data_IF_677928908231
#
_entry.id   IF_677928908231
#
_cell.length_a   1.000
_cell.length_b   1.000
_cell.length_c   1.000
_cell.angle_alpha   90.00
_cell.angle_beta   90.00
_cell.angle_gamma   90.00
#
_symmetry.space_group_name_H-M   'P 1'
#
loop_
_entity.id
_entity.type
_entity.pdbx_description
1 polymer ?
#
# COMPACT_ATOMS: atom_id res chain seq x y z
N UNK A 1 -2.27 -13.28 37.70
CA UNK A 1 -1.85 -12.13 37.01
C UNK A 1 -1.20 -12.71 35.60
N UNK A 2 0.02 -13.14 35.92
CA UNK A 2 0.75 -13.57 34.49
C UNK A 2 0.24 -14.36 33.61
N UNK A 3 -0.46 -15.78 33.86
CA UNK A 3 -0.93 -16.25 32.86
C UNK A 3 -2.69 -15.55 32.18
N UNK A 4 -2.74 -15.13 32.27
CA UNK A 4 -4.14 -13.87 31.83
C UNK A 4 -3.57 -13.40 30.66
N UNK A 5 -2.23 -12.56 30.61
CA UNK A 5 -1.61 -11.55 30.17
C UNK A 5 -0.84 -12.67 28.66
N UNK A 6 -0.83 -14.02 29.12
CA UNK A 6 -0.25 -15.12 27.49
C UNK A 6 -1.35 -15.52 27.00
N UNK A 7 -2.57 -15.50 27.92
CA UNK A 7 -3.75 -15.54 26.77
C UNK A 7 -4.04 -14.91 25.89
N UNK A 8 -4.26 -13.80 26.29
CA UNK A 8 -4.49 -12.49 25.53
C UNK A 8 -3.71 -12.60 24.27
N UNK A 9 -2.55 -12.22 24.64
CA UNK A 9 -1.21 -12.34 23.57
C UNK A 9 -1.89 -13.59 22.60
N UNK A 10 -1.72 -14.51 23.06
CA UNK A 10 -2.07 -15.85 21.95
C UNK A 10 -3.20 -15.25 20.88
N UNK A 11 -4.44 -15.06 21.58
CA UNK A 11 -5.69 -14.57 21.10
C UNK A 11 -5.49 -13.59 20.06
N UNK A 12 -4.53 -12.16 20.57
CA UNK A 12 -4.38 -11.66 19.40
C UNK A 12 -3.44 -11.97 18.05
N UNK A 13 -2.59 -12.86 18.51
CA UNK A 13 -1.72 -13.16 17.34
C UNK A 13 -2.81 -14.64 16.34
N UNK A 14 -3.22 -14.97 17.08
CA UNK A 14 -4.56 -16.00 16.38
C UNK A 14 -5.68 -15.09 15.14
N UNK A 15 -5.97 -13.84 15.52
CA UNK A 15 -7.08 -13.24 14.94
C UNK A 15 -6.55 -12.71 13.48
N UNK A 16 -5.31 -12.62 13.75
CA UNK A 16 -4.55 -12.05 12.61
C UNK A 16 -3.50 -13.08 11.28
N UNK A 17 -3.90 -14.06 11.51
CA UNK A 17 -3.94 -15.19 10.58
C UNK A 17 -4.87 -15.61 9.60
N UNK A 18 -5.76 -15.74 10.61
CA UNK A 18 -7.83 -16.07 10.05
C UNK A 18 -7.98 -15.03 8.76
N UNK A 19 -7.28 -14.15 8.40
CA UNK A 19 -7.53 -13.55 7.55
C UNK A 19 -7.17 -13.50 5.64
N UNK A 20 -5.99 -14.30 5.98
CA UNK A 20 -5.09 -14.54 4.44
C UNK A 20 -6.34 -15.20 3.83
N UNK A 21 -6.87 -16.59 3.95
CA UNK A 21 -7.28 -17.54 3.51
C UNK A 21 -8.75 -17.35 2.70
N UNK A 22 -8.96 -15.87 2.61
CA UNK A 22 -10.25 -16.06 1.95
C UNK A 22 -9.90 -15.24 0.73
N UNK A 23 -8.91 -15.07 0.34
CA UNK A 23 -8.72 -14.29 -1.46
C UNK A 23 -8.11 -12.92 -1.03
N UNK A 24 -7.97 -12.20 -2.24
CA UNK A 24 -7.78 -11.05 -2.03
C UNK A 24 -8.14 -9.95 -2.85
N UNK A 25 -8.14 -8.88 -3.11
CA UNK A 25 -8.51 -7.82 -4.31
C UNK A 25 -7.23 -7.21 -4.44
N UNK A 26 -7.50 -7.06 -5.89
CA UNK A 26 -6.12 -6.26 -6.78
C UNK A 26 -6.71 -4.86 -6.96
N UNK A 27 -6.48 -3.75 -6.83
CA UNK A 27 -6.70 -2.25 -6.72
C UNK A 27 -5.76 -1.94 -7.78
N UNK A 28 -6.46 -1.32 -9.21
CA UNK A 28 -5.69 -0.83 -10.15
C UNK A 28 -6.24 0.70 -9.75
N UNK A 29 -4.69 1.25 -9.86
CA UNK A 29 -4.94 3.25 -9.70
C UNK A 29 -4.29 3.85 -10.94
N UNK A 30 -4.96 5.12 -10.64
CA UNK A 30 -4.14 6.06 -11.50
C UNK A 30 -3.33 7.19 -10.63
N UNK A 31 -2.54 7.97 -11.14
CA UNK A 31 -1.97 8.85 -10.32
C UNK A 31 -1.79 9.91 -11.60
N UNK A 32 -2.23 10.86 -11.28
CA UNK A 32 -2.46 12.41 -12.77
C UNK A 32 -0.78 13.28 -11.99
N UNK A 33 -0.91 14.04 -12.80
CA UNK A 33 0.37 15.06 -12.79
C UNK A 33 0.28 16.39 -11.45
N UNK A 34 -1.17 15.91 -10.49
CA UNK A 34 -1.24 16.69 -9.76
C UNK A 34 -1.08 15.96 -8.64
N UNK A 35 -0.54 14.66 -9.06
CA UNK A 35 -0.78 13.72 -7.33
C UNK A 35 -1.77 12.94 -7.25
N UNK A 36 -2.80 13.50 -7.73
CA UNK A 36 -4.43 13.04 -7.12
C UNK A 36 -4.16 11.91 -7.96
N UNK A 37 -5.18 10.71 -7.03
CA UNK A 37 -4.97 9.25 -7.17
C UNK A 37 -6.43 8.92 -7.59
N UNK A 38 -6.91 8.54 -8.15
CA UNK A 38 -8.10 7.77 -8.52
C UNK A 38 -8.10 5.96 -8.45
N UNK A 39 -9.18 5.46 -8.56
CA UNK A 39 -9.67 4.02 -9.10
C UNK A 39 -10.04 3.98 -10.16
N UNK A 40 -9.15 2.89 -10.85
CA UNK A 40 -9.69 2.63 -12.17
C UNK A 40 -10.60 1.85 -12.52
N UNK A 41 -10.25 0.22 -11.86
CA UNK A 41 -10.32 -0.97 -11.54
C UNK A 41 -10.54 -1.95 -9.91
N UNK A 42 -10.95 -2.28 -10.10
CA UNK A 42 -11.20 -3.65 -8.65
C UNK A 42 -11.46 -4.96 -9.28
N UNK A 43 -10.55 -5.85 -8.46
CA UNK A 43 -10.96 -7.03 -9.04
C UNK A 43 -10.43 -8.53 -7.87
N UNK A 44 -11.69 -9.38 -7.32
CA UNK A 44 -11.81 -10.07 -6.40
C UNK A 44 -10.56 -11.21 -6.86
N UNK A 45 -9.72 -11.88 -6.37
CA UNK A 45 -8.90 -13.19 -6.48
C UNK A 45 -9.50 -14.53 -5.60
N UNK A 46 -9.45 -15.24 -5.48
CA UNK A 46 -9.95 -16.12 -4.74
C UNK A 46 -8.55 -17.38 -4.94
N UNK A 47 -7.54 -16.45 -3.72
CA UNK A 47 -5.97 -17.31 -4.07
C UNK A 47 -5.56 -16.45 -2.72
N UNK A 48 -4.28 -17.32 -2.20
CA UNK A 48 -3.54 -16.93 -1.21
C UNK A 48 -2.90 -15.43 -1.72
N UNK A 49 -3.05 -14.74 -0.82
CA UNK A 49 -2.30 -13.63 -1.13
C UNK A 49 -0.57 -14.02 -0.83
N UNK A 50 0.22 -13.74 -1.85
CA UNK A 50 1.91 -13.80 -1.44
C UNK A 50 2.49 -12.41 -0.98
N UNK A 51 2.34 -12.07 0.01
CA UNK A 51 2.97 -11.12 0.28
C UNK A 51 4.40 -10.74 -0.31
N UNK A 52 4.74 -10.12 -1.24
CA UNK A 52 6.24 -9.74 -1.26
C UNK A 52 6.98 -9.57 -0.75
N UNK A 53 7.98 -9.78 -0.32
CA UNK A 53 9.05 -8.80 0.84
C UNK A 53 9.35 -7.60 -0.22
N UNK A 54 8.91 -6.79 0.58
CA UNK A 54 9.44 -5.19 0.31
C UNK A 54 11.01 -4.63 0.71
N UNK A 55 11.54 -4.33 -0.39
CA UNK A 55 12.97 -4.07 -0.08
C UNK A 55 12.75 -2.81 0.95
N UNK A 56 14.14 -2.45 1.73
CA UNK A 56 13.82 -1.79 2.98
C UNK A 56 14.13 -0.71 2.46
N UNK A 57 14.27 -0.18 1.40
CA UNK A 57 15.26 1.11 0.98
C UNK A 57 14.09 1.74 -0.23
N UNK A 58 13.08 1.90 -0.39
CA UNK A 58 12.26 2.90 -0.57
C UNK A 58 12.23 4.10 -0.89
N UNK A 59 13.29 5.10 -1.28
CA UNK A 59 13.07 6.13 -1.37
C UNK A 59 11.33 7.13 -1.61
N UNK A 60 11.09 7.92 -1.17
CA UNK A 60 9.61 8.53 -1.18
C UNK A 60 8.93 8.03 -1.25
N UNK A 61 8.26 6.79 -0.59
CA UNK A 61 7.45 5.76 -0.88
C UNK A 61 5.95 6.84 -0.51
N UNK A 62 5.06 6.01 -1.36
CA UNK A 62 3.47 6.29 -1.46
C UNK A 62 3.10 5.31 -0.08
N UNK A 63 2.93 6.01 0.69
CA UNK A 63 1.95 5.14 2.28
C UNK A 63 0.79 5.08 1.78
N UNK A 64 -0.02 3.78 2.23
CA UNK A 64 -1.56 4.07 2.01
C UNK A 64 -2.02 2.69 3.28
N UNK A 65 -3.70 3.24 3.51
CA UNK A 65 -4.34 2.69 4.50
C UNK A 65 -5.32 2.38 3.87
N UNK A 66 -6.24 1.29 4.31
CA UNK A 66 -6.98 0.69 4.01
C UNK A 66 -7.81 0.90 5.63
N UNK A 67 -9.02 1.54 5.29
CA UNK A 67 -9.61 2.10 6.82
C UNK A 67 -12.02 1.78 6.75
N UNK A 68 -11.83 1.15 7.94
CA UNK A 68 -13.28 0.37 7.92
C UNK A 68 -14.10 1.62 8.15
N UNK A 69 -15.50 1.36 8.30
CA UNK A 69 -16.84 2.05 8.41
C UNK A 69 -16.50 2.90 9.83
N UNK A 70 -15.52 2.21 10.92
CA UNK A 70 -15.65 2.80 12.09
C UNK A 70 -14.04 3.64 12.26
N UNK A 71 -13.68 4.19 10.81
CA UNK A 71 -12.10 4.99 10.92
C UNK A 71 -10.85 3.90 11.53
N UNK A 72 -11.03 2.55 11.84
CA UNK A 72 -10.07 1.77 12.17
C UNK A 72 -9.27 0.86 10.90
N UNK A 73 -8.43 1.21 10.48
CA UNK A 73 -6.95 0.71 9.89
C UNK A 73 -6.61 -0.78 9.98
N UNK A 74 -7.64 -1.17 8.85
CA UNK A 74 -7.61 -2.72 8.48
C UNK A 74 -6.34 -3.35 7.96
N UNK A 75 -5.34 -2.50 7.32
CA UNK A 75 -4.18 -2.78 6.21
C UNK A 75 -3.41 -1.76 6.20
N UNK A 76 -2.12 -1.54 6.23
CA UNK A 76 -1.25 -0.58 5.70
C UNK A 76 -0.12 -1.14 4.96
N UNK A 77 -0.02 -0.31 3.90
CA UNK A 77 1.30 -0.92 2.89
C UNK A 77 2.39 0.56 2.29
N UNK A 78 3.12 0.12 2.45
CA UNK A 78 3.70 1.22 1.51
C UNK A 78 4.53 0.50 -0.47
N UNK A 79 4.87 1.67 -1.12
CA UNK A 79 4.88 1.44 -2.71
C UNK A 79 5.71 2.67 -3.27
N UNK A 80 6.91 1.66 -4.24
CA UNK A 80 7.86 2.56 -5.16
C UNK A 80 6.75 3.70 -5.23
N UNK A 81 7.36 5.05 -5.62
CA UNK A 81 6.27 6.28 -6.29
C UNK A 81 6.67 5.75 -7.65
N UNK A 82 5.33 5.59 -8.24
CA UNK A 82 4.91 4.65 -9.76
C UNK A 82 5.18 6.18 -10.98
N UNK A 83 5.63 7.36 -10.52
CA UNK A 83 5.77 8.32 -11.34
C UNK A 83 7.17 8.40 -11.62
N UNK A 84 8.06 7.99 -10.56
CA UNK A 84 9.85 8.11 -10.24
C UNK A 84 9.87 6.78 -11.37
N UNK A 85 10.64 7.29 -12.34
CA UNK A 85 11.85 5.73 -13.38
C UNK A 85 13.16 5.86 -12.71
N UNK A 86 13.74 5.33 -12.40
CA UNK A 86 15.40 4.95 -12.69
C UNK A 86 15.75 4.40 -13.95
N UNK A 87 16.87 4.62 -14.32
CA UNK A 87 17.74 3.87 -14.85
C UNK A 87 19.16 4.38 -14.97
N UNK A 88 19.71 3.36 -15.35
CA UNK A 88 21.45 3.21 -15.42
C UNK A 88 21.65 3.25 -16.66
N UNK A 89 22.66 4.59 -16.60
CA UNK A 89 23.27 4.14 -18.10
C UNK A 89 24.46 3.91 -18.08
N UNK A 90 24.55 1.99 -18.97
CA UNK A 90 25.61 1.67 -19.46
C UNK A 90 26.72 2.20 -20.42
N UNK A 91 27.11 3.34 -20.39
CA UNK A 91 27.96 3.86 -21.91
C UNK A 91 29.27 4.80 -20.78
N UNK A 92 30.30 3.88 -20.70
CA UNK A 92 31.17 4.28 -20.05
C UNK A 92 31.38 4.83 -18.62
N UNK A 93 31.97 3.55 -17.81
CA UNK A 93 32.55 4.45 -16.12
C UNK A 93 32.68 5.50 -16.07
N UNK A 94 31.99 6.26 -15.02
CA UNK A 94 31.47 5.81 -13.66
C UNK A 94 28.88 5.67 -14.06
N UNK A 95 29.11 4.26 -13.96
CA UNK A 95 27.69 4.51 -13.80
C UNK A 95 27.07 5.57 -13.35
N UNK A 96 26.05 6.09 -14.61
CA UNK A 96 25.01 7.14 -13.83
C UNK A 96 24.15 6.78 -13.55
N UNK A 97 23.49 7.20 -12.38
CA UNK A 97 21.90 6.59 -12.45
C UNK A 97 21.41 8.55 -12.43
N UNK A 98 20.38 7.82 -13.40
CA UNK A 98 19.27 8.90 -13.70
C UNK A 98 17.72 8.54 -13.41
N UNK A 99 17.11 9.67 -13.01
CA UNK A 99 15.70 9.86 -12.91
C UNK A 99 14.65 10.79 -13.66
N UNK A 100 13.95 10.02 -14.51
CA UNK A 100 12.84 10.44 -14.29
C UNK A 100 11.20 10.83 -13.92
N UNK A 101 10.74 11.60 -13.90
CA UNK A 101 9.56 11.84 -13.19
C UNK A 101 8.20 12.05 -14.52
N UNK A 102 7.57 10.66 -14.72
CA UNK A 102 6.66 10.80 -15.26
C UNK A 102 5.59 12.11 -15.21
N UNK A 103 4.44 12.53 -16.03
CA UNK A 103 3.42 13.14 -15.69
C UNK A 103 2.01 12.48 -15.13
N UNK A 104 1.94 11.33 -15.08
CA UNK A 104 1.02 10.48 -14.70
C UNK A 104 1.76 8.81 -14.71
N UNK A 105 1.03 8.11 -13.93
CA UNK A 105 1.45 6.52 -13.79
C UNK A 105 0.07 5.94 -13.78
N UNK A 106 0.76 4.41 -13.80
CA UNK A 106 -0.63 3.48 -12.83
C UNK A 106 0.25 2.67 -12.11
N UNK A 107 -0.51 2.19 -11.10
CA UNK A 107 -0.47 1.37 -9.94
C UNK A 107 -1.25 0.35 -9.61
N UNK A 108 -0.64 -0.92 -9.06
CA UNK A 108 -1.79 -1.95 -8.59
C UNK A 108 -1.25 -2.04 -7.12
N UNK A 109 -2.24 -2.08 -6.22
CA UNK A 109 -2.03 -2.87 -5.17
C UNK A 109 -2.94 -4.44 -4.64
N UNK A 110 -2.50 -4.92 -3.75
CA UNK A 110 -2.98 -6.13 -3.62
C UNK A 110 -3.12 -6.06 -1.78
N UNK A 111 -4.61 -6.00 -1.42
CA UNK A 111 -4.55 -6.00 -0.27
C UNK A 111 -5.84 -7.69 0.40
N UNK A 112 -5.48 -8.29 1.56
CA UNK A 112 -6.17 -9.40 1.84
C UNK A 112 -8.00 -8.67 1.68
N UNK A 113 -8.88 -9.97 2.12
CA UNK A 113 -10.19 -9.50 2.14
C UNK A 113 -10.43 -9.04 3.78
N UNK A 114 -11.09 -8.15 3.50
CA UNK A 114 -11.32 -7.50 4.79
C UNK A 114 -12.98 -7.32 4.73
N UNK A 115 -13.08 -7.13 6.22
CA UNK A 115 -14.98 -7.38 6.32
C UNK A 115 -15.39 -5.52 6.71
N UNK A 116 -16.45 -4.67 5.99
CA UNK A 116 -16.80 -3.34 6.27
C UNK A 116 -15.61 -2.54 5.87
N UNK A 117 -15.01 -3.08 4.95
CA UNK A 117 -14.08 -1.74 4.46
C UNK A 117 -14.77 -0.63 3.66
N UNK A 118 -14.47 0.92 3.72
CA UNK A 118 -14.73 1.84 3.60
C UNK A 118 -13.97 2.38 2.48
N UNK A 119 -12.98 2.69 2.87
CA UNK A 119 -11.74 3.83 1.84
C UNK A 119 -10.31 3.69 2.27
N UNK A 120 -10.09 4.17 1.28
CA UNK A 120 -8.27 3.54 0.76
C UNK A 120 -8.26 4.85 1.05
N UNK A 121 -6.45 5.35 2.08
CA UNK A 121 -6.23 7.24 1.58
C UNK A 121 -4.50 6.54 1.58
N UNK A 122 -4.23 7.77 0.95
CA UNK A 122 -2.52 7.90 0.33
C UNK A 122 -2.32 8.92 0.80
N UNK A 123 -0.99 8.41 1.33
CA UNK A 123 0.01 9.56 1.80
C UNK A 123 1.43 9.49 1.43
N UNK A 124 1.98 10.69 1.08
CA UNK A 124 3.44 10.77 0.69
C UNK A 124 4.08 11.17 2.15
N UNK A 125 5.36 10.39 1.86
CA UNK A 125 6.50 10.75 2.79
C UNK A 125 7.71 11.74 2.27
N UNK A 126 7.91 12.49 2.91
CA UNK A 126 8.79 13.48 3.09
C UNK A 126 10.23 13.41 3.80
N UNK A 127 10.85 12.34 2.74
CA UNK A 127 12.29 11.95 3.72
C UNK A 127 12.26 11.42 5.12
N UNK A 128 11.94 12.00 5.79
CA UNK A 128 11.70 11.53 7.57
C UNK A 128 10.07 11.11 7.58
N UNK A 129 9.75 10.08 8.52
CA UNK A 129 8.97 9.45 8.78
C UNK A 129 7.72 10.31 9.54
N UNK A 130 8.25 11.61 9.97
CA UNK A 130 7.47 13.02 10.76
C UNK A 130 6.90 13.55 9.45
N UNK A 131 6.73 13.54 8.54
CA UNK A 131 6.34 14.48 7.52
C UNK A 131 5.41 13.57 6.37
N UNK A 132 4.08 13.42 6.83
CA UNK A 132 3.20 12.64 6.47
C UNK A 132 1.84 13.49 5.39
N UNK A 133 2.09 13.71 4.18
CA UNK A 133 1.31 14.45 3.66
C UNK A 133 -0.03 13.36 2.97
N UNK A 134 -1.11 13.93 3.38
CA UNK A 134 -2.41 13.11 2.84
C UNK A 134 -2.30 13.70 1.53
N UNK A 135 -2.54 12.57 0.13
CA UNK A 135 -2.38 12.81 -1.30
C UNK A 135 -4.45 12.93 -1.72
N UNK A 136 -4.44 11.55 -1.29
CA UNK A 136 -6.14 11.34 -2.04
C UNK A 136 -6.56 10.10 -0.96
N UNK A 137 -8.10 10.39 -0.50
CA UNK A 137 -8.60 9.71 -0.08
C UNK A 137 -10.03 8.46 -1.26
N UNK A 138 -9.95 7.45 -1.11
CA UNK A 138 -10.87 7.21 -1.74
C UNK A 138 -11.92 6.26 -1.29
N UNK A 139 -13.35 6.32 -1.37
CA UNK A 139 -14.06 4.94 -1.15
C UNK A 139 -14.66 3.93 -2.03
N UNK A 140 -14.61 2.96 -1.43
CA UNK A 140 -14.37 1.54 -2.10
C UNK A 140 -15.88 1.06 -2.01
N UNK A 141 -16.88 1.42 -0.98
CA UNK A 141 -18.05 1.24 -1.10
C UNK A 141 -19.41 1.88 -2.10
N UNK A 142 -18.66 2.36 -3.23
CA UNK A 142 -19.75 3.06 -4.03
C UNK A 142 -20.18 1.70 -5.35
N UNK A 143 -20.11 0.91 -5.08
CA UNK A 143 -20.23 0.15 -6.15
C UNK A 143 -21.68 -0.99 -5.94
#
# INVERSE_FOLDING_TARGET
>A
MKIINYILMIFIVFSSLYSIDKGYYIYKFGIDSNDSISLYNSKFIDAKLKVAKVDKHIHNPILYKLINTENNILFEGELINPKIVYYEEMIDEPHTKSTFILDSAYFIIKVPVFDNVDKIEFFRSHGNSENIEKMSEIKLNDK
#
